data_IF_050631017915
#
_entry.id   IF_050631017915
#
_cell.length_a   1.000
_cell.length_b   1.000
_cell.length_c   1.000
_cell.angle_alpha   90.00
_cell.angle_beta   90.00
_cell.angle_gamma   90.00
#
_symmetry.space_group_name_H-M   'P 1'
#
loop_
_entity.id
_entity.type
_entity.pdbx_description
1 polymer ?
#
# COMPACT_ATOMS: atom_id res chain seq x y z
N UNK A 1 -50.32 -43.66 -14.64
CA UNK A 1 -50.05 -43.56 -12.82
C UNK A 1 -48.15 -43.37 -13.08
N UNK A 2 -47.68 -44.55 -13.59
CA UNK A 2 -45.99 -44.88 -13.22
C UNK A 2 -45.00 -43.85 -14.36
N UNK A 3 -45.78 -43.38 -15.27
CA UNK A 3 -44.68 -42.19 -16.13
C UNK A 3 -45.02 -40.61 -15.49
N UNK A 4 -45.88 -40.87 -14.64
CA UNK A 4 -45.90 -39.30 -14.53
C UNK A 4 -44.99 -39.04 -12.87
N UNK A 5 -44.96 -40.35 -12.31
CA UNK A 5 -43.70 -40.40 -11.41
C UNK A 5 -42.51 -40.44 -11.43
N UNK A 6 -42.56 -41.20 -13.07
CA UNK A 6 -40.99 -41.42 -13.24
C UNK A 6 -40.28 -39.64 -13.64
N UNK A 7 -41.39 -38.51 -14.08
CA UNK A 7 -41.45 -37.26 -14.73
C UNK A 7 -40.87 -37.04 -13.71
N UNK A 8 -41.83 -36.40 -12.43
CA UNK A 8 -41.78 -36.12 -11.39
C UNK A 8 -40.29 -36.48 -10.60
N UNK A 9 -39.47 -37.48 -10.49
CA UNK A 9 -38.33 -37.87 -10.23
C UNK A 9 -37.45 -37.34 -10.97
N UNK A 10 -37.44 -37.42 -11.92
CA UNK A 10 -36.44 -36.93 -13.32
C UNK A 10 -36.36 -34.83 -13.21
N UNK A 11 -37.73 -34.62 -12.72
CA UNK A 11 -37.56 -32.72 -12.68
C UNK A 11 -37.03 -32.99 -11.23
N UNK A 12 -37.45 -33.27 -10.18
CA UNK A 12 -36.93 -33.17 -8.58
C UNK A 12 -35.54 -33.95 -8.94
N UNK A 13 -34.73 -34.43 -9.72
CA UNK A 13 -33.06 -34.61 -9.57
C UNK A 13 -32.50 -33.31 -10.41
N UNK A 14 -32.93 -33.00 -11.47
CA UNK A 14 -32.92 -31.86 -12.34
C UNK A 14 -32.83 -30.25 -11.35
N UNK A 15 -34.40 -30.04 -10.51
CA UNK A 15 -33.94 -29.11 -9.75
C UNK A 15 -32.83 -29.13 -8.66
N UNK A 16 -32.96 -30.35 -8.18
CA UNK A 16 -31.15 -30.66 -7.42
C UNK A 16 -30.22 -29.81 -7.62
N UNK A 17 -29.95 -30.51 -8.63
CA UNK A 17 -28.97 -30.12 -9.56
C UNK A 17 -28.52 -28.46 -9.91
N UNK A 18 -29.39 -28.31 -10.06
CA UNK A 18 -29.51 -26.78 -10.57
C UNK A 18 -29.32 -25.91 -9.22
N UNK A 19 -30.41 -25.97 -8.27
CA UNK A 19 -29.92 -25.61 -6.71
C UNK A 19 -28.14 -25.80 -6.71
N UNK A 20 -27.55 -26.61 -7.03
CA UNK A 20 -26.10 -26.92 -6.03
C UNK A 20 -25.14 -26.01 -7.18
N UNK A 21 -25.51 -25.81 -8.48
CA UNK A 21 -24.96 -25.03 -9.47
C UNK A 21 -25.01 -23.16 -8.64
N UNK A 22 -26.06 -22.89 -8.31
CA UNK A 22 -26.39 -21.31 -7.94
C UNK A 22 -25.27 -21.34 -6.68
N UNK A 23 -25.20 -22.61 -6.17
CA UNK A 23 -24.05 -22.02 -4.75
C UNK A 23 -22.72 -22.45 -5.03
N UNK A 24 -22.08 -23.06 -6.26
CA UNK A 24 -20.79 -23.03 -6.74
C UNK A 24 -19.77 -21.87 -6.92
N UNK A 25 -21.17 -20.14 -6.74
CA UNK A 25 -19.66 -19.24 -6.22
C UNK A 25 -19.54 -18.68 -5.03
N UNK A 26 -20.12 -19.44 -4.16
CA UNK A 26 -19.82 -19.49 -2.90
C UNK A 26 -18.67 -19.90 -2.14
N UNK A 27 -18.23 -20.93 -2.93
CA UNK A 27 -17.22 -21.81 -2.34
C UNK A 27 -15.62 -20.82 -3.32
N UNK A 28 -15.66 -19.80 -3.68
CA UNK A 28 -14.66 -19.51 -4.32
C UNK A 28 -13.67 -18.47 -3.65
N UNK A 29 -12.14 -19.56 -3.03
CA UNK A 29 -11.87 -18.74 -2.32
C UNK A 29 -12.08 -17.30 -2.37
N UNK A 30 -11.74 -16.40 -1.06
CA UNK A 30 -11.59 -14.86 -1.19
C UNK A 30 -10.59 -14.49 -1.91
N UNK A 31 -9.90 -13.90 -2.89
CA UNK A 31 -9.16 -13.72 -3.36
C UNK A 31 -8.34 -12.59 -1.99
N UNK A 32 -7.42 -13.59 -1.82
CA UNK A 32 -6.69 -12.87 -0.71
C UNK A 32 -5.88 -11.17 -1.63
N UNK A 33 -6.11 -10.11 -0.81
CA UNK A 33 -5.00 -8.71 -1.62
C UNK A 33 -3.29 -9.00 -1.44
N UNK A 34 -3.05 -8.82 -2.88
CA UNK A 34 -1.93 -9.57 -3.56
C UNK A 34 -0.92 -8.66 -2.30
N UNK A 35 -1.27 -7.81 -2.02
CA UNK A 35 -0.34 -6.43 -1.00
C UNK A 35 -1.15 -6.42 0.44
N UNK A 36 -0.44 -7.14 1.50
CA UNK A 36 -0.56 -7.06 2.91
C UNK A 36 -0.11 -5.45 3.17
N UNK A 37 -0.79 -4.84 4.09
CA UNK A 37 0.01 -3.55 4.54
C UNK A 37 0.58 -3.89 5.28
N UNK A 38 2.17 -4.11 5.18
CA UNK A 38 3.05 -4.68 6.39
C UNK A 38 3.62 -2.97 6.89
N UNK A 39 2.68 -2.69 8.06
CA UNK A 39 3.48 -1.88 9.17
C UNK A 39 4.09 -2.12 9.48
N UNK A 40 5.97 -2.31 9.09
CA UNK A 40 6.58 -2.28 9.82
C UNK A 40 7.31 -0.55 10.17
N UNK A 41 7.28 -1.03 11.55
CA UNK A 41 7.78 0.47 12.35
C UNK A 41 9.91 0.08 12.23
N UNK A 42 9.89 1.04 11.56
CA UNK A 42 11.57 1.06 11.18
C UNK A 42 12.12 1.37 12.45
N UNK A 43 12.70 0.89 13.21
CA UNK A 43 13.45 0.65 14.86
C UNK A 43 14.16 2.07 15.09
N UNK A 44 13.96 3.06 15.99
CA UNK A 44 14.51 4.02 16.25
C UNK A 44 16.15 4.57 15.95
N UNK A 45 16.86 3.16 16.14
CA UNK A 45 17.99 3.17 15.73
C UNK A 45 18.78 3.45 14.12
N UNK A 46 17.45 3.61 13.51
CA UNK A 46 18.16 3.50 11.76
C UNK A 46 17.69 4.88 11.38
N UNK A 47 18.85 4.80 10.42
CA UNK A 47 19.24 6.00 9.98
C UNK A 47 18.06 6.20 8.10
N UNK A 48 17.59 7.31 8.17
CA UNK A 48 16.62 7.56 6.94
C UNK A 48 17.91 8.31 5.96
N UNK A 49 17.35 7.59 4.73
CA UNK A 49 18.26 7.91 3.45
C UNK A 49 16.94 9.38 3.33
N UNK A 50 17.42 10.47 2.39
CA UNK A 50 16.70 11.15 2.03
C UNK A 50 17.33 11.80 1.02
N UNK A 51 16.50 11.87 -0.62
CA UNK A 51 17.28 12.82 -1.62
C UNK A 51 15.77 13.84 -1.66
N UNK A 52 16.46 15.00 -1.86
CA UNK A 52 15.44 16.48 -1.57
C UNK A 52 16.38 17.06 -3.17
N UNK A 53 14.90 17.13 -4.00
CA UNK A 53 15.25 17.96 -5.02
C UNK A 53 14.14 19.19 -5.31
N UNK A 54 15.34 20.02 -5.63
CA UNK A 54 14.62 21.17 -5.47
C UNK A 54 13.90 21.70 -6.74
N UNK A 55 12.66 21.86 -6.92
CA UNK A 55 11.88 21.97 -8.12
C UNK A 55 11.70 22.89 -9.03
N UNK A 56 12.73 23.90 -8.77
CA UNK A 56 13.04 24.80 -9.71
C UNK A 56 14.16 24.98 -10.52
N UNK A 57 15.43 24.76 -9.99
CA UNK A 57 16.39 24.18 -10.11
C UNK A 57 17.09 22.76 -10.34
N UNK A 58 16.08 21.66 -9.78
CA UNK A 58 16.86 20.13 -10.30
C UNK A 58 17.47 19.67 -9.83
N UNK A 59 18.04 20.47 -8.79
CA UNK A 59 19.00 19.84 -7.98
C UNK A 59 18.67 18.81 -7.47
N UNK A 60 19.35 17.90 -6.78
CA UNK A 60 19.38 16.78 -5.87
C UNK A 60 20.30 16.72 -4.88
N UNK A 61 20.16 16.50 -3.78
CA UNK A 61 20.99 16.40 -3.18
C UNK A 61 20.58 15.70 -1.84
N UNK A 62 21.69 15.20 -0.97
CA UNK A 62 21.25 13.70 -0.24
C UNK A 62 21.54 14.00 1.12
N UNK A 63 20.81 13.26 2.01
CA UNK A 63 21.28 13.52 3.67
C UNK A 63 20.59 12.15 4.21
N UNK A 64 21.59 11.83 5.42
CA UNK A 64 21.73 10.93 5.85
C UNK A 64 20.68 10.65 7.39
N UNK A 65 19.64 11.13 7.93
CA UNK A 65 18.81 11.88 8.83
C UNK A 65 18.92 10.74 9.87
N UNK A 66 18.28 10.80 11.40
CA UNK A 66 17.62 9.90 12.32
C UNK A 66 16.71 9.38 11.84
N UNK A 67 16.05 8.25 12.23
CA UNK A 67 14.28 7.69 12.04
C UNK A 67 13.65 9.18 12.54
N UNK A 68 13.75 9.79 13.85
CA UNK A 68 13.13 10.53 14.58
C UNK A 68 12.93 11.82 13.90
N UNK A 69 13.60 11.87 13.25
CA UNK A 69 13.81 13.42 12.16
C UNK A 69 12.22 13.98 11.65
N UNK A 70 12.51 15.17 12.02
CA UNK A 70 11.09 15.94 11.24
C UNK A 70 11.14 16.34 10.02
N UNK A 71 10.36 16.98 9.04
CA UNK A 71 10.32 17.66 8.19
C UNK A 71 11.20 19.32 8.41
N UNK A 72 10.65 20.10 9.60
CA UNK A 72 11.38 21.34 9.47
C UNK A 72 12.73 20.84 9.84
N UNK A 73 13.53 20.18 10.70
CA UNK A 73 14.94 19.99 10.90
C UNK A 73 15.64 19.32 9.59
N UNK A 74 14.55 18.90 8.93
CA UNK A 74 15.49 18.32 7.07
C UNK A 74 15.59 19.47 6.39
N UNK A 75 14.93 19.98 6.60
CA UNK A 75 14.31 21.72 5.65
C UNK A 75 15.23 23.04 6.02
N UNK A 76 15.63 23.16 7.54
CA UNK A 76 16.50 23.78 8.16
C UNK A 76 17.69 22.90 8.31
N UNK A 77 18.00 22.16 7.95
CA UNK A 77 19.46 21.15 7.17
C UNK A 77 20.27 21.15 5.75
N UNK A 78 19.00 21.63 4.85
CA UNK A 78 18.90 22.47 3.47
C UNK A 78 18.44 22.95 3.48
N UNK A 79 18.84 24.13 4.28
CA UNK A 79 18.73 25.56 4.12
C UNK A 79 17.80 26.01 3.55
N UNK A 80 16.45 25.56 3.00
CA UNK A 80 15.22 25.86 2.24
C UNK A 80 14.67 26.54 3.11
N UNK A 81 13.91 27.96 2.22
CA UNK A 81 13.29 28.76 3.23
C UNK A 81 11.78 29.14 2.67
N UNK A 82 11.42 27.82 1.90
CA UNK A 82 10.59 27.61 1.23
C UNK A 82 9.81 26.44 1.49
N UNK A 83 9.18 25.84 2.24
CA UNK A 83 8.60 24.81 2.90
C UNK A 83 7.44 25.10 2.63
N UNK A 84 6.96 24.58 1.37
CA UNK A 84 5.41 24.76 0.58
C UNK A 84 4.47 24.11 1.60
N UNK A 85 3.40 24.88 1.66
CA UNK A 85 1.99 24.33 2.24
C UNK A 85 1.59 22.55 2.64
N UNK A 86 2.80 22.14 1.55
CA UNK A 86 2.49 20.76 1.93
C UNK A 86 2.75 19.29 2.85
N UNK A 87 3.85 20.16 3.76
CA UNK A 87 4.58 19.75 4.62
C UNK A 87 4.23 20.24 6.20
N UNK A 88 3.73 19.34 6.85
CA UNK A 88 3.91 19.85 8.52
C UNK A 88 5.48 19.70 8.61
N UNK A 89 5.96 20.76 9.05
CA UNK A 89 7.46 20.73 9.96
C UNK A 89 7.57 20.07 11.47
N UNK A 90 6.51 19.90 12.57
CA UNK A 90 6.40 18.92 13.58
C UNK A 90 6.21 17.49 13.02
N UNK A 91 5.79 17.50 11.67
CA UNK A 91 5.71 15.94 11.33
C UNK A 91 6.91 15.33 11.25
N UNK A 92 6.83 14.18 11.73
CA UNK A 92 8.48 12.85 11.43
C UNK A 92 7.88 12.63 10.00
N UNK A 93 9.46 12.28 9.32
CA UNK A 93 9.55 11.87 8.16
C UNK A 93 9.00 10.14 8.26
N UNK A 94 7.74 10.63 7.01
CA UNK A 94 7.09 9.16 6.79
C UNK A 94 7.75 8.45 5.86
N UNK A 95 7.68 6.83 5.90
CA UNK A 95 8.11 5.97 4.78
C UNK A 95 6.95 5.64 3.84
N UNK A 96 5.93 6.34 3.77
CA UNK A 96 4.58 6.04 2.97
C UNK A 96 5.22 6.19 1.94
N UNK A 97 5.97 7.14 1.16
CA UNK A 97 6.68 7.49 -0.56
C UNK A 97 7.83 6.81 -0.32
N UNK A 98 8.22 6.26 0.49
CA UNK A 98 10.04 5.81 0.38
C UNK A 98 9.95 4.59 -0.92
N UNK A 99 11.02 5.44 -1.76
CA UNK A 99 11.91 4.12 -2.92
C UNK A 99 13.09 3.60 -2.55
N UNK A 100 12.59 2.54 -3.19
CA UNK A 100 13.93 1.40 -3.22
C UNK A 100 14.81 1.59 -4.63
N UNK A 101 16.24 1.90 -3.85
CA UNK A 101 16.97 2.27 -4.99
C UNK A 101 18.17 1.36 -4.55
N UNK A 102 18.75 0.44 -5.21
CA UNK A 102 19.98 -0.49 -5.28
C UNK A 102 18.96 -1.25 -4.30
N UNK A 103 19.49 -1.89 -2.75
CA UNK A 103 18.94 -2.14 -1.82
C UNK A 103 18.49 -1.51 -0.41
N UNK A 104 18.63 -0.06 -0.73
CA UNK A 104 18.44 0.95 0.37
C UNK A 104 17.05 1.90 -0.22
N UNK A 105 16.19 1.80 1.05
CA UNK A 105 15.05 2.63 1.17
C UNK A 105 15.67 4.04 1.17
N UNK A 106 14.78 5.08 0.04
CA UNK A 106 15.15 6.84 0.04
C UNK A 106 13.92 6.72 -0.24
N UNK A 107 13.62 8.16 0.95
CA UNK A 107 12.78 9.29 0.74
C UNK A 107 12.94 10.02 -0.13
N UNK A 108 11.99 10.31 -1.57
CA UNK A 108 12.22 11.09 -2.47
C UNK A 108 11.43 12.30 -2.24
N UNK A 109 11.93 13.45 -2.16
CA UNK A 109 10.92 14.89 -1.28
C UNK A 109 11.83 16.14 -2.63
N UNK A 110 10.11 16.31 -2.77
CA UNK A 110 10.55 17.40 -4.29
C UNK A 110 9.98 18.55 -3.73
N UNK A 111 10.51 19.96 -3.40
CA UNK A 111 10.15 21.01 -2.74
C UNK A 111 10.41 22.66 -3.89
#
# INVERSE_FOLDING_TARGET
MKKFLFDLIIFSVCLAGIAAAAFWPAAAPAVAPVYTRAESEFSSKSILNVLLQDSKTGETRYFSVPADCTYGQLFDLAGTEDVGRLYDPEQKLSYADAVLIGREYYLYIVL
#
